data_IF_894286518930
#
_entry.id   IF_894286518930
#
_cell.length_a   1.000
_cell.length_b   1.000
_cell.length_c   1.000
_cell.angle_alpha   90.00
_cell.angle_beta   90.00
_cell.angle_gamma   90.00
#
_symmetry.space_group_name_H-M   'P 1'
#
loop_
_entity.id
_entity.type
_entity.pdbx_description
1 polymer ?
#
# COMPACT_ATOMS: atom_id res chain seq x y z
N UNK A 1 19.12 -20.72 3.61
CA UNK A 1 17.70 -19.91 3.51
C UNK A 1 17.85 -19.25 2.13
N UNK A 2 16.92 -18.98 1.66
CA UNK A 2 16.66 -18.93 0.68
C UNK A 2 15.88 -16.98 0.39
N UNK A 3 16.61 -15.91 -0.31
CA UNK A 3 15.29 -14.81 0.09
C UNK A 3 14.94 -14.84 -1.38
N UNK A 4 13.77 -14.20 -1.66
CA UNK A 4 13.17 -14.34 -2.80
C UNK A 4 12.51 -12.44 -3.10
N UNK A 5 12.69 -11.74 -3.85
CA UNK A 5 12.18 -10.59 -3.82
C UNK A 5 10.83 -10.67 -3.75
N UNK A 6 9.48 -9.57 -3.54
CA UNK A 6 7.99 -9.37 -3.80
C UNK A 6 7.77 -9.59 -5.48
N UNK A 7 8.87 -9.00 -6.27
CA UNK A 7 8.89 -8.79 -7.69
C UNK A 7 8.82 -10.49 -7.96
N UNK A 8 9.67 -10.98 -7.52
CA UNK A 8 10.10 -11.88 -8.06
C UNK A 8 8.64 -13.45 -7.69
N UNK A 9 7.61 -12.83 -6.77
CA UNK A 9 7.39 -14.28 -6.20
C UNK A 9 6.01 -13.37 -7.11
N UNK A 10 5.55 -12.42 -7.66
CA UNK A 10 4.81 -12.01 -8.86
C UNK A 10 5.02 -12.48 -10.16
N UNK A 11 6.64 -12.46 -10.82
CA UNK A 11 6.74 -13.26 -11.89
C UNK A 11 6.35 -15.07 -12.14
N UNK A 12 6.80 -15.41 -10.47
CA UNK A 12 6.52 -16.79 -10.49
C UNK A 12 5.00 -16.94 -10.84
N UNK A 13 4.12 -16.41 -10.19
CA UNK A 13 2.30 -16.54 -10.24
C UNK A 13 2.11 -16.18 -11.47
N UNK A 14 2.67 -14.95 -12.43
CA UNK A 14 2.04 -15.23 -13.80
C UNK A 14 2.87 -15.95 -14.32
N UNK A 15 3.70 -16.69 -14.43
CA UNK A 15 4.47 -17.95 -15.11
C UNK A 15 3.42 -19.35 -15.00
N UNK A 16 3.15 -19.48 -13.41
CA UNK A 16 2.40 -20.31 -13.12
C UNK A 16 0.87 -20.48 -14.02
N UNK A 17 0.24 -19.06 -13.67
CA UNK A 17 -1.08 -18.68 -14.31
C UNK A 17 -0.78 -18.47 -15.90
N UNK A 18 0.17 -18.58 -16.62
CA UNK A 18 0.23 -18.70 -18.12
C UNK A 18 0.36 -20.16 -18.33
N UNK A 19 1.05 -20.99 -17.97
CA UNK A 19 0.96 -22.30 -17.93
C UNK A 19 -0.42 -23.22 -17.51
N UNK A 20 -0.99 -22.85 -16.69
CA UNK A 20 -2.32 -23.30 -16.34
C UNK A 20 -3.32 -22.84 -17.18
N UNK A 21 -3.23 -21.62 -18.36
CA UNK A 21 -4.32 -20.76 -19.01
C UNK A 21 -3.70 -21.88 -20.36
N UNK A 22 -2.29 -21.87 -20.59
CA UNK A 22 -2.16 -22.87 -21.57
C UNK A 22 -2.60 -24.25 -21.93
N UNK A 23 -2.15 -24.86 -20.75
CA UNK A 23 -3.19 -26.47 -20.83
C UNK A 23 -4.32 -26.52 -20.52
N UNK A 24 -4.67 -25.42 -20.42
CA UNK A 24 -5.99 -25.86 -20.21
C UNK A 24 -6.77 -25.70 -22.06
N UNK A 25 -6.40 -24.45 -22.28
CA UNK A 25 -6.61 -24.26 -23.73
C UNK A 25 -6.29 -25.33 -24.75
N UNK A 26 -4.92 -26.02 -24.90
CA UNK A 26 -4.66 -27.15 -25.43
C UNK A 26 -5.55 -28.39 -24.80
N UNK A 27 -5.81 -28.83 -23.68
CA UNK A 27 -7.12 -29.69 -23.68
C UNK A 27 -8.38 -29.70 -24.03
N UNK A 28 -8.73 -28.18 -24.14
CA UNK A 28 -10.14 -28.14 -24.75
C UNK A 28 -10.49 -28.07 -26.02
N UNK A 29 -9.19 -28.18 -27.09
CA UNK A 29 -8.92 -28.69 -28.23
C UNK A 29 -8.92 -30.14 -28.96
N UNK A 30 -9.97 -30.56 -29.58
CA UNK A 30 -9.68 -31.63 -30.17
C UNK A 30 -8.68 -31.85 -31.19
N UNK A 31 -8.30 -33.33 -31.65
CA UNK A 31 -6.88 -33.09 -33.27
C UNK A 31 -5.81 -32.21 -32.60
N UNK A 32 -5.71 -32.14 -31.10
CA UNK A 32 -4.32 -31.80 -30.79
C UNK A 32 -2.79 -32.94 -29.80
N UNK A 33 -3.38 -33.88 -30.33
CA UNK A 33 -2.62 -35.16 -29.61
C UNK A 33 -1.12 -35.28 -28.96
N UNK A 34 -0.32 -34.59 -29.84
CA UNK A 34 0.97 -34.55 -30.00
C UNK A 34 0.93 -33.14 -28.93
N UNK A 35 0.48 -31.96 -28.79
CA UNK A 35 0.64 -30.88 -27.84
C UNK A 35 -0.03 -31.36 -26.72
N UNK A 36 -1.18 -32.22 -26.22
CA UNK A 36 -1.70 -33.01 -25.28
C UNK A 36 -0.61 -33.61 -24.61
N UNK A 37 0.29 -34.65 -25.79
CA UNK A 37 1.12 -35.12 -24.58
C UNK A 37 2.60 -34.65 -24.38
N UNK A 38 2.62 -33.12 -25.02
CA UNK A 38 4.08 -32.65 -24.14
C UNK A 38 3.17 -31.62 -22.81
N UNK A 39 1.61 -31.37 -23.10
CA UNK A 39 1.57 -30.44 -21.73
C UNK A 39 0.97 -31.66 -20.48
N UNK A 40 0.78 -32.92 -20.81
CA UNK A 40 0.57 -34.00 -19.59
C UNK A 40 0.75 -33.66 -18.42
N UNK A 41 2.74 -33.97 -18.33
CA UNK A 41 3.23 -33.91 -17.10
C UNK A 41 3.24 -32.46 -16.51
N UNK A 42 2.92 -31.51 -17.22
CA UNK A 42 2.81 -30.40 -16.72
C UNK A 42 1.73 -30.07 -15.23
N UNK A 43 2.26 -29.69 -14.04
CA UNK A 43 1.67 -29.67 -12.81
C UNK A 43 1.14 -27.84 -13.18
N UNK A 44 -0.02 -27.90 -12.36
CA UNK A 44 -0.76 -26.47 -12.36
C UNK A 44 -0.60 -26.21 -10.49
N UNK A 45 -0.45 -24.72 -10.35
CA UNK A 45 -0.31 -24.99 -8.50
C UNK A 45 -1.55 -23.45 -8.48
N UNK A 46 -2.60 -23.49 -8.80
CA UNK A 46 -3.58 -22.34 -8.68
C UNK A 46 -3.84 -21.70 -7.20
N UNK A 47 -3.23 -22.57 -6.10
CA UNK A 47 -3.50 -22.48 -4.73
C UNK A 47 -2.01 -21.35 -4.57
N UNK A 48 -0.86 -21.40 -4.99
CA UNK A 48 -0.11 -20.75 -4.83
C UNK A 48 0.32 -19.52 -5.57
N UNK A 49 -0.59 -19.41 -7.25
CA UNK A 49 -0.89 -18.50 -7.91
C UNK A 49 -1.68 -17.42 -6.62
N UNK A 50 -2.86 -17.74 -5.92
CA UNK A 50 -3.61 -17.21 -4.95
C UNK A 50 -3.10 -16.91 -3.92
N UNK A 51 -2.12 -17.81 -3.07
CA UNK A 51 -1.33 -17.42 -1.97
C UNK A 51 -0.19 -16.17 -2.31
N UNK A 52 0.25 -16.12 -3.18
CA UNK A 52 1.03 -14.87 -3.80
C UNK A 52 0.31 -13.54 -4.00
N UNK A 53 -0.70 -13.44 -5.02
CA UNK A 53 -1.26 -12.40 -5.28
C UNK A 53 -2.56 -12.23 -3.57
N UNK A 54 -2.59 -13.04 -2.53
CA UNK A 54 -3.54 -12.65 -1.70
C UNK A 54 -1.96 -11.78 -0.76
N UNK A 55 -0.66 -12.47 -0.52
CA UNK A 55 0.29 -11.49 0.43
C UNK A 55 1.05 -10.01 -0.72
N UNK A 56 1.11 -10.24 -2.10
CA UNK A 56 1.60 -9.19 -2.55
C UNK A 56 0.67 -8.76 -3.40
N UNK A 57 0.59 -7.34 -3.99
CA UNK A 57 -0.52 -6.36 -4.76
C UNK A 57 0.53 -6.01 -5.96
N UNK A 58 -0.12 -5.62 -6.50
CA UNK A 58 0.24 -5.67 -7.94
C UNK A 58 1.29 -4.60 -8.23
N UNK A 59 1.73 -3.91 -7.09
CA UNK A 59 3.06 -2.70 -6.83
C UNK A 59 4.46 -3.88 -6.35
N UNK A 60 3.80 -4.83 -5.66
CA UNK A 60 4.93 -5.69 -5.96
C UNK A 60 5.50 -5.35 -3.99
N UNK A 61 4.35 -4.90 -3.38
CA UNK A 61 4.19 -4.33 -1.60
C UNK A 61 3.58 -5.63 -1.03
N UNK A 62 3.58 -6.01 0.25
CA UNK A 62 3.14 -6.51 1.15
C UNK A 62 1.58 -6.23 1.14
N UNK A 63 0.53 -7.13 0.53
CA UNK A 63 -0.49 -6.13 1.03
C UNK A 63 -1.38 -6.04 2.05
N UNK A 64 -1.88 -5.40 2.62
CA UNK A 64 -3.06 -5.26 3.81
C UNK A 64 -3.66 -6.64 4.10
N UNK A 65 -3.55 -7.33 3.53
CA UNK A 65 -4.73 -8.74 3.38
C UNK A 65 -3.98 -9.96 3.77
N UNK A 66 -2.40 -9.47 4.10
CA UNK A 66 -1.55 -10.34 3.63
C UNK A 66 -1.44 -10.92 5.51
N UNK A 67 -1.99 -10.50 6.31
CA UNK A 67 -1.80 -11.29 7.57
C UNK A 67 -3.50 -10.60 8.47
N UNK A 68 -4.08 -10.53 8.78
CA UNK A 68 -4.81 -9.67 9.64
C UNK A 68 -4.70 -9.09 10.75
N UNK A 69 -2.99 -9.13 11.48
CA UNK A 69 -2.26 -8.22 12.30
C UNK A 69 -2.14 -7.17 11.60
N UNK A 70 -1.63 -7.26 10.48
CA UNK A 70 -1.05 -6.27 9.89
C UNK A 70 -2.00 -5.68 9.15
N UNK A 71 -3.18 -6.04 8.91
CA UNK A 71 -4.45 -5.13 8.22
C UNK A 71 -4.69 -4.15 9.28
N UNK A 72 -4.79 -4.77 10.77
CA UNK A 72 -4.82 -3.96 12.06
C UNK A 72 -4.63 -3.02 12.52
N UNK A 73 -3.29 -3.43 11.99
CA UNK A 73 -2.13 -2.31 12.48
C UNK A 73 -2.24 -0.82 11.59
N UNK A 74 -2.53 -1.21 9.85
CA UNK A 74 -2.15 -0.27 9.00
C UNK A 74 -3.40 0.39 9.41
N UNK A 75 -4.95 -0.19 9.73
CA UNK A 75 -6.49 0.07 10.02
C UNK A 75 -6.15 1.30 11.20
N UNK A 76 -5.03 1.09 12.01
CA UNK A 76 -5.20 1.85 13.28
C UNK A 76 -4.28 2.91 13.16
N UNK A 77 -3.04 2.88 12.34
CA UNK A 77 -2.04 4.22 11.90
C UNK A 77 -3.48 4.94 11.14
N UNK A 78 -3.89 4.30 10.23
CA UNK A 78 -5.04 5.46 9.30
C UNK A 78 -5.79 6.50 10.67
N UNK A 79 -6.44 5.48 11.27
CA UNK A 79 -7.65 6.01 12.23
C UNK A 79 -7.32 6.94 13.54
N UNK A 80 -5.41 7.07 13.59
CA UNK A 80 -4.93 8.09 14.24
C UNK A 80 -4.41 9.42 13.48
N UNK A 81 -3.98 8.97 12.32
CA UNK A 81 -3.87 10.10 11.28
C UNK A 81 -4.76 10.71 10.91
N UNK A 82 -6.04 10.47 10.30
CA UNK A 82 -7.32 10.77 10.32
C UNK A 82 -8.12 11.59 11.57
N UNK A 83 -7.69 11.26 12.97
CA UNK A 83 -8.03 11.94 14.21
C UNK A 83 -7.05 12.86 14.49
N UNK A 84 -5.48 12.89 13.89
CA UNK A 84 -4.54 13.98 14.36
C UNK A 84 -5.12 15.27 13.05
N UNK A 85 -5.52 14.75 12.12
CA UNK A 85 -5.80 15.51 10.81
C UNK A 85 -7.60 16.63 11.13
N UNK A 86 -7.96 15.73 11.89
CA UNK A 86 -9.26 16.53 12.29
C UNK A 86 -9.09 17.33 13.18
N UNK A 87 -8.32 17.21 14.56
CA UNK A 87 -7.99 17.81 15.07
C UNK A 87 -6.97 19.24 14.74
N UNK A 88 -6.32 18.66 14.02
CA UNK A 88 -5.60 20.15 13.46
C UNK A 88 -6.23 20.97 13.05
N UNK A 89 -6.97 20.61 12.00
CA UNK A 89 -8.31 20.98 11.59
C UNK A 89 -9.25 22.16 11.97
N UNK A 90 -9.65 21.84 13.20
CA UNK A 90 -10.32 22.34 14.67
C UNK A 90 -9.55 23.39 15.10
N UNK A 91 -8.13 23.17 15.49
CA UNK A 91 -7.49 24.46 15.27
C UNK A 91 -7.15 25.43 14.42
N UNK A 92 -7.34 24.82 12.68
CA UNK A 92 -6.92 26.13 12.25
C UNK A 92 -8.16 27.09 12.04
N UNK A 93 -9.64 26.04 12.06
CA UNK A 93 -10.91 26.66 11.90
C UNK A 93 -11.27 27.75 12.84
N UNK A 94 -10.47 27.23 14.43
CA UNK A 94 -11.05 28.40 15.53
C UNK A 94 -9.59 29.53 15.52
N UNK A 95 -8.74 29.24 14.93
CA UNK A 95 -7.78 30.30 14.42
C UNK A 95 -7.35 31.10 13.00
N UNK A 96 -8.46 31.05 12.37
CA UNK A 96 -8.34 31.45 11.24
C UNK A 96 -7.40 32.67 10.70
N UNK A 97 -7.30 33.76 11.83
CA UNK A 97 -6.42 35.23 11.47
C UNK A 97 -5.27 34.64 12.19
N UNK A 98 -4.64 33.95 12.75
CA UNK A 98 -3.47 33.30 13.44
C UNK A 98 -2.50 32.43 11.99
N UNK A 99 -3.68 31.76 11.45
CA UNK A 99 -3.01 31.10 10.70
C UNK A 99 -2.25 31.60 9.13
N UNK A 100 -1.25 31.21 8.57
CA UNK A 100 -0.82 31.83 7.97
C UNK A 100 -1.62 30.98 6.43
N UNK A 101 -1.18 29.73 6.33
CA UNK A 101 -2.39 28.91 4.98
C UNK A 101 -3.22 28.07 6.11
N UNK A 102 -3.95 27.95 5.27
CA UNK A 102 -5.02 26.58 6.31
C UNK A 102 -4.46 25.29 5.19
N UNK A 103 -3.65 24.76 5.44
CA UNK A 103 -3.27 23.26 5.22
C UNK A 103 -2.18 23.01 6.00
N UNK A 104 -2.38 21.30 6.42
CA UNK A 104 -1.50 20.87 7.72
C UNK A 104 -0.34 20.38 6.70
N UNK A 105 1.01 20.67 6.86
CA UNK A 105 2.02 19.85 6.20
C UNK A 105 2.42 19.09 6.86
N UNK A 106 3.61 17.95 7.02
CA UNK A 106 4.33 17.46 7.41
C UNK A 106 6.40 17.96 7.23
N UNK A 107 6.59 17.97 8.70
CA UNK A 107 8.03 18.73 8.79
C UNK A 107 8.94 17.11 9.13
N UNK A 108 9.72 16.29 8.93
CA UNK A 108 9.99 15.37 9.51
C UNK A 108 9.21 14.18 9.79
N UNK A 109 8.58 14.09 10.80
CA UNK A 109 7.58 13.01 11.46
C UNK A 109 6.68 13.28 12.46
N UNK A 110 6.46 14.86 12.31
CA UNK A 110 5.36 15.90 12.87
C UNK A 110 4.27 16.28 11.29
N UNK A 111 3.14 16.42 12.07
CA UNK A 111 2.53 17.51 11.66
C UNK A 111 2.16 18.73 11.69
N UNK A 112 2.72 19.64 11.47
CA UNK A 112 2.81 21.20 11.71
C UNK A 112 2.13 21.66 10.67
N UNK A 113 1.28 23.30 11.32
CA UNK A 113 0.15 24.35 11.08
C UNK A 113 0.95 25.45 10.65
N UNK A 114 1.26 25.88 9.65
CA UNK A 114 2.31 27.17 9.43
C UNK A 114 1.28 28.61 10.23
N UNK A 115 1.84 28.88 11.13
CA UNK A 115 1.47 30.22 12.06
C UNK A 115 2.62 31.68 11.61
N UNK A 116 1.44 32.61 11.36
CA UNK A 116 1.74 34.26 11.24
C UNK A 116 2.77 33.91 12.56
N UNK A 117 3.87 35.12 12.28
CA UNK A 117 5.15 35.35 13.00
C UNK A 117 4.28 35.82 14.36
N UNK A 118 3.68 37.04 14.07
CA UNK A 118 3.02 38.10 15.53
C UNK A 118 2.24 37.39 16.45
N UNK A 119 1.67 36.23 15.75
CA UNK A 119 0.49 35.43 16.12
C UNK A 119 0.88 34.12 17.00
N UNK A 120 2.47 33.49 16.74
CA UNK A 120 2.88 32.36 17.22
C UNK A 120 2.26 32.14 18.85
N UNK A 121 2.34 32.71 19.62
CA UNK A 121 1.95 32.62 20.85
C UNK A 121 0.12 32.76 21.03
N UNK A 122 -0.37 32.63 20.23
CA UNK A 122 -2.10 32.61 20.10
C UNK A 122 -2.73 31.38 19.73
N UNK A 123 -1.35 30.38 19.07
CA UNK A 123 -1.84 28.99 18.94
C UNK A 123 -0.88 28.24 20.06
N UNK A 124 -1.33 27.61 21.00
CA UNK A 124 -0.80 27.23 21.81
C UNK A 124 0.12 25.80 21.37
N UNK A 125 1.34 25.47 21.23
CA UNK A 125 2.16 24.43 20.70
C UNK A 125 3.80 24.44 20.62
N UNK A 126 4.42 23.79 19.94
CA UNK A 126 5.75 23.62 20.02
C UNK A 126 6.30 24.40 18.43
N UNK A 127 7.11 25.31 18.97
CA UNK A 127 7.39 25.71 17.35
C UNK A 127 8.47 24.38 17.06
N UNK A 128 8.25 23.92 15.67
CA UNK A 128 9.16 23.20 15.14
C UNK A 128 9.92 23.69 14.08
N UNK A 129 9.87 24.53 13.00
CA UNK A 129 10.86 25.26 12.50
C UNK A 129 9.86 26.83 11.75
N UNK A 130 10.81 27.73 11.38
CA UNK A 130 10.48 29.21 11.69
C UNK A 130 11.13 29.31 10.19
N UNK A 131 10.57 29.54 8.86
CA UNK A 131 10.86 29.93 8.00
C UNK A 131 11.48 30.74 7.53
N UNK A 132 12.91 30.82 7.14
CA UNK A 132 13.84 31.92 7.34
C UNK A 132 13.62 32.82 6.14
N UNK A 133 12.82 33.88 5.94
CA UNK A 133 12.31 34.92 4.89
C UNK A 133 13.68 36.30 5.35
#
# INVERSE_FOLDING_TARGET
GGIVAAKDLLDIATTLAGIRRLRRAIEATEELETLQAVVEPLRTYPEIEQEIHRCIDDNGEVAERASPKLGEIRRRIKTYRDRIYSRLQNIISRNGGAVQEAVITQRGSRFVIPVKAPQKDTIGGIVHDVSST
#
